data_IF_691502141045
#
_entry.id   IF_691502141045
#
_cell.length_a   1.000
_cell.length_b   1.000
_cell.length_c   1.000
_cell.angle_alpha   90.00
_cell.angle_beta   90.00
_cell.angle_gamma   90.00
#
_symmetry.space_group_name_H-M   'P 1'
#
loop_
_entity.id
_entity.type
_entity.pdbx_description
1 polymer ?
#
# COMPACT_ATOMS: atom_id res chain seq x y z
N UNK A 1 -32.11 -18.36 41.31
CA UNK A 1 -32.15 -18.19 40.05
C UNK A 1 -30.41 -17.43 39.52
N UNK A 2 -29.58 -18.14 39.42
CA UNK A 2 -28.26 -17.45 38.61
C UNK A 2 -28.10 -17.12 37.49
N UNK A 3 -27.94 -15.49 37.73
CA UNK A 3 -27.66 -14.65 36.10
C UNK A 3 -26.42 -15.13 35.92
N UNK A 4 -26.24 -15.57 34.90
CA UNK A 4 -24.81 -16.16 33.90
C UNK A 4 -24.62 -14.63 33.45
N UNK A 5 -24.25 -13.61 33.61
CA UNK A 5 -23.48 -12.75 32.81
C UNK A 5 -22.19 -13.17 32.13
N UNK A 6 -22.65 -13.47 30.51
CA UNK A 6 -21.73 -13.48 29.59
C UNK A 6 -20.74 -12.16 29.19
N UNK A 7 -19.77 -12.41 29.33
CA UNK A 7 -18.65 -11.20 29.47
C UNK A 7 -18.27 -11.45 27.69
N UNK A 8 -18.82 -10.45 26.61
CA UNK A 8 -18.15 -10.97 25.32
C UNK A 8 -16.50 -9.98 25.60
N UNK A 9 -15.55 -10.57 25.13
CA UNK A 9 -14.43 -10.01 24.92
C UNK A 9 -14.46 -9.32 23.49
N UNK A 10 -14.71 -7.99 23.34
CA UNK A 10 -14.72 -7.84 21.95
C UNK A 10 -13.17 -7.75 21.20
N UNK A 11 -12.93 -8.65 20.22
CA UNK A 11 -12.03 -8.94 19.66
C UNK A 11 -11.79 -7.98 18.89
N UNK A 12 -10.84 -7.19 19.60
CA UNK A 12 -9.73 -5.73 18.75
C UNK A 12 -8.88 -6.32 17.54
N UNK A 13 -9.58 -6.26 16.63
CA UNK A 13 -8.65 -6.98 15.47
C UNK A 13 -7.51 -5.28 15.03
N UNK A 14 -6.32 -5.66 15.81
CA UNK A 14 -5.70 -3.97 16.07
C UNK A 14 -5.15 -4.32 14.45
N UNK A 15 -5.12 -4.79 13.26
CA UNK A 15 -4.02 -5.06 12.70
C UNK A 15 -4.93 -5.49 11.21
N UNK A 16 -4.96 -4.90 9.79
CA UNK A 16 -5.57 -4.56 8.80
C UNK A 16 -4.72 -5.42 7.50
N UNK A 17 -5.70 -5.49 6.77
CA UNK A 17 -4.85 -5.53 5.10
C UNK A 17 -6.30 -4.85 4.25
N UNK A 18 -5.62 -4.78 2.82
CA UNK A 18 -6.33 -3.85 1.86
C UNK A 18 -7.60 -4.92 1.56
N UNK A 19 -8.55 -4.75 2.25
CA UNK A 19 -9.94 -5.59 1.62
C UNK A 19 -10.07 -5.17 0.11
N UNK A 20 -10.43 -4.48 -0.44
CA UNK A 20 -10.90 -4.14 -1.37
C UNK A 20 -10.07 -3.05 -2.16
N UNK A 21 -9.82 -3.08 -3.53
CA UNK A 21 -9.52 -2.24 -4.45
C UNK A 21 -10.87 -1.40 -5.37
N UNK A 22 -10.83 -0.17 -5.04
CA UNK A 22 -12.32 0.29 -6.68
C UNK A 22 -11.25 1.41 -7.40
N UNK A 23 -11.55 0.66 -8.59
CA UNK A 23 -11.31 1.68 -9.83
C UNK A 23 -12.71 2.16 -9.97
N UNK A 24 -12.65 3.73 -11.04
CA UNK A 24 -13.52 3.91 -11.13
C UNK A 24 -14.55 3.63 -11.24
N UNK A 25 -15.58 3.22 -10.15
CA UNK A 25 -16.19 2.81 -9.89
C UNK A 25 -16.62 1.32 -9.43
N UNK A 26 -15.69 0.56 -9.82
CA UNK A 26 -15.74 -0.89 -10.09
C UNK A 26 -14.52 -1.31 -8.66
N UNK A 27 -15.93 -1.86 -8.49
CA UNK A 27 -14.99 -2.74 -6.85
C UNK A 27 -14.32 -4.19 -7.01
N UNK A 28 -13.55 -4.29 -6.34
CA UNK A 28 -12.26 -5.66 -6.90
C UNK A 28 -11.96 -6.38 -5.91
N UNK A 29 -11.92 -7.61 -5.28
CA UNK A 29 -11.34 -8.36 -3.88
C UNK A 29 -9.88 -8.15 -4.10
N UNK A 30 -9.21 -7.51 -2.77
CA UNK A 30 -8.28 -7.61 -2.14
C UNK A 30 -7.86 -8.89 -1.78
N UNK A 31 -6.88 -9.12 -1.16
CA UNK A 31 -6.29 -11.06 -0.55
C UNK A 31 -6.93 -10.47 0.72
N UNK A 32 -7.09 -11.69 1.65
CA UNK A 32 -7.69 -12.04 2.85
C UNK A 32 -6.58 -13.16 3.02
N UNK A 33 -6.00 -13.48 4.05
CA UNK A 33 -5.12 -15.08 4.35
C UNK A 33 -6.36 -16.33 4.84
N UNK A 34 -7.00 -15.46 4.97
CA UNK A 34 -8.33 -16.60 5.07
C UNK A 34 -9.07 -17.26 3.84
N UNK A 35 -8.70 -16.68 2.53
CA UNK A 35 -9.35 -16.95 1.54
C UNK A 35 -8.19 -18.54 0.98
N UNK A 36 -7.30 -18.59 2.34
CA UNK A 36 -6.46 -19.52 1.38
C UNK A 36 -6.53 -20.97 1.99
N UNK A 37 -7.71 -20.94 2.78
CA UNK A 37 -8.80 -22.23 3.50
C UNK A 37 -9.82 -22.32 2.24
N UNK A 38 -10.21 -21.73 1.83
CA UNK A 38 -11.21 -22.40 0.46
C UNK A 38 -10.85 -22.73 -0.78
N UNK A 39 -11.55 -23.76 -0.77
CA UNK A 39 -11.18 -24.79 -2.19
C UNK A 39 -12.37 -24.66 -3.36
N UNK A 40 -12.12 -23.89 -5.02
CA UNK A 40 -10.52 -23.28 -5.06
C UNK A 40 -10.33 -22.20 -4.29
N UNK A 41 -9.58 -21.98 -4.10
CA UNK A 41 -8.36 -20.30 -3.62
C UNK A 41 -8.62 -19.17 -4.37
N UNK A 42 -9.80 -18.34 -4.59
CA UNK A 42 -10.62 -17.29 -5.03
C UNK A 42 -9.79 -16.89 -5.90
N UNK A 43 -9.42 -16.01 -6.72
CA UNK A 43 -8.77 -15.27 -7.55
C UNK A 43 -9.09 -13.90 -6.72
N UNK A 44 -7.52 -13.35 -6.64
CA UNK A 44 -8.21 -11.46 -5.89
C UNK A 44 -7.11 -10.92 -6.61
N UNK A 45 -7.32 -9.52 -6.58
CA UNK A 45 -6.21 -8.34 -7.52
C UNK A 45 -5.21 -8.57 -6.61
N UNK A 46 -5.42 -8.34 -5.39
CA UNK A 46 -3.83 -8.68 -4.31
C UNK A 46 -3.94 -9.93 -4.37
N UNK A 47 -2.09 -9.77 -3.98
CA UNK A 47 -1.49 -10.70 -3.76
C UNK A 47 -1.46 -11.87 -2.67
N UNK A 48 -1.68 -12.93 -2.93
CA UNK A 48 -1.01 -13.94 -1.44
C UNK A 48 -0.30 -13.84 -0.54
N UNK A 49 -0.34 -13.62 0.70
CA UNK A 49 0.39 -13.31 1.86
C UNK A 49 0.06 -14.06 2.90
N UNK A 50 1.01 -14.91 3.99
CA UNK A 50 0.56 -15.43 4.79
C UNK A 50 0.89 -14.53 6.15
N UNK A 51 -0.64 -14.02 6.32
CA UNK A 51 -0.40 -12.95 7.47
C UNK A 51 -2.11 -13.09 7.83
N UNK A 52 -2.62 -14.02 8.52
CA UNK A 52 -3.80 -14.50 8.76
C UNK A 52 -3.63 -13.52 10.24
N UNK A 53 -2.68 -13.20 10.65
CA UNK A 53 -2.71 -12.50 11.99
C UNK A 53 -2.90 -11.11 11.92
N UNK A 54 -3.59 -10.82 10.75
CA UNK A 54 -3.25 -8.74 9.13
C UNK A 54 -2.13 -9.09 10.42
N UNK A 55 -1.17 -9.58 10.41
CA UNK A 55 0.33 -9.06 11.33
C UNK A 55 0.80 -8.09 10.01
N UNK A 56 2.95 -7.87 10.40
CA UNK A 56 3.60 -7.06 9.63
C UNK A 56 4.85 -7.97 9.76
N UNK A 57 5.72 -6.67 8.68
CA UNK A 57 7.54 -7.03 8.41
C UNK A 57 8.00 -6.30 9.35
N UNK A 58 8.99 -6.91 10.36
CA UNK A 58 9.60 -5.91 10.98
C UNK A 58 11.06 -5.69 10.16
N UNK A 59 11.66 -4.71 10.94
CA UNK A 59 13.27 -4.12 10.47
C UNK A 59 13.88 -4.65 10.45
N UNK A 60 14.15 -6.24 11.19
CA UNK A 60 15.12 -6.76 10.54
C UNK A 60 14.92 -7.86 9.36
N UNK A 61 13.29 -7.33 8.77
CA UNK A 61 13.58 -8.39 7.68
C UNK A 61 13.18 -7.98 6.44
N UNK A 62 13.30 -6.62 6.29
CA UNK A 62 13.40 -5.33 5.66
C UNK A 62 14.75 -5.81 4.65
N UNK A 63 15.49 -6.63 4.78
CA UNK A 63 16.68 -7.02 3.82
C UNK A 63 15.82 -8.37 2.90
N UNK A 64 14.60 -8.86 3.25
CA UNK A 64 14.09 -10.71 2.91
C UNK A 64 13.05 -9.90 1.82
N UNK A 65 13.40 -11.20 1.12
CA UNK A 65 11.69 -11.36 0.32
C UNK A 65 10.21 -10.46 0.85
N UNK A 66 10.26 -10.83 1.92
CA UNK A 66 8.95 -10.47 2.94
C UNK A 66 8.74 -9.18 2.92
N UNK A 67 9.70 -8.31 2.72
CA UNK A 67 9.31 -6.44 2.23
C UNK A 67 8.67 -6.54 1.24
N UNK A 68 8.89 -7.12 0.27
CA UNK A 68 7.94 -6.96 -1.19
C UNK A 68 6.92 -7.02 -1.14
N UNK A 69 6.15 -8.18 -0.88
CA UNK A 69 4.82 -8.13 -0.78
C UNK A 69 4.14 -9.06 0.25
N UNK A 70 4.91 -8.82 1.34
CA UNK A 70 4.49 -9.88 2.48
C UNK A 70 4.69 -10.84 2.53
N UNK A 71 4.61 -11.42 3.58
CA UNK A 71 5.55 -12.83 4.23
C UNK A 71 4.63 -13.59 3.35
N UNK A 72 5.73 -14.51 2.50
CA UNK A 72 5.37 -15.31 0.89
C UNK A 72 4.29 -14.54 0.26
N UNK A 73 5.03 -13.45 -0.18
CA UNK A 73 4.37 -12.81 -1.05
C UNK A 73 4.01 -13.47 -2.15
N UNK A 74 2.69 -13.72 -2.97
CA UNK A 74 3.23 -14.62 -4.39
C UNK A 74 1.12 -13.66 -5.39
N UNK A 75 1.52 -13.50 -6.86
CA UNK A 75 0.41 -13.20 -7.20
C UNK A 75 -0.73 -14.36 -7.29
N UNK A 76 -2.16 -13.07 -7.59
CA UNK A 76 -3.10 -13.94 -6.91
C UNK A 76 -4.26 -14.14 -8.25
N UNK A 77 -3.81 -13.74 -9.80
CA UNK A 77 -4.45 -14.07 -10.71
C UNK A 77 -5.09 -12.90 -11.56
N UNK A 78 -6.09 -12.17 -10.51
CA UNK A 78 -6.79 -11.39 -11.13
C UNK A 78 -6.08 -9.91 -11.13
N UNK A 79 -6.83 -8.67 -12.15
CA UNK A 79 -6.37 -7.43 -12.56
C UNK A 79 -6.98 -6.55 -11.79
N UNK A 80 -6.97 -5.08 -11.43
CA UNK A 80 -7.38 -4.01 -11.78
C UNK A 80 -7.23 -3.84 -13.30
N UNK A 81 -8.66 -3.52 -13.76
CA UNK A 81 -8.62 -2.61 -14.64
C UNK A 81 -8.27 -1.11 -15.06
N UNK A 82 -7.59 -0.87 -15.65
CA UNK A 82 -7.01 0.73 -15.32
C UNK A 82 -6.98 1.69 -17.01
N UNK A 83 -7.20 2.91 -16.67
CA UNK A 83 -6.45 3.83 -17.94
C UNK A 83 -5.41 4.36 -17.18
N UNK A 84 -4.80 5.55 -17.57
CA UNK A 84 -3.69 6.76 -17.67
C UNK A 84 -5.33 7.64 -16.98
N UNK A 85 -4.44 8.44 -15.44
CA UNK A 85 -6.25 9.11 -14.82
C UNK A 85 -6.89 8.51 -14.33
N UNK A 86 -7.08 6.85 -14.18
CA UNK A 86 -8.07 6.63 -13.51
C UNK A 86 -8.06 6.64 -12.27
N UNK A 87 -8.87 7.15 -11.05
CA UNK A 87 -9.51 7.21 -9.86
C UNK A 87 -8.88 5.72 -8.77
N UNK A 88 -8.03 5.46 -8.11
CA UNK A 88 -8.10 4.18 -7.44
C UNK A 88 -8.16 4.30 -6.19
N UNK A 89 -8.82 3.26 -5.31
CA UNK A 89 -8.96 3.18 -3.86
C UNK A 89 -8.64 2.08 -3.06
N UNK A 90 -7.41 2.26 -2.58
CA UNK A 90 -7.35 0.98 -1.81
C UNK A 90 -8.02 1.44 -0.25
N UNK A 91 -8.53 0.92 -0.15
CA UNK A 91 -10.00 -0.06 1.26
C UNK A 91 -9.11 -0.87 2.07
N UNK A 92 -9.11 -0.62 2.81
CA UNK A 92 -8.73 -1.21 4.28
C UNK A 92 -10.03 -1.87 5.15
N UNK A 93 -9.78 -3.03 5.89
CA UNK A 93 -11.10 -3.56 6.63
C UNK A 93 -10.98 -2.95 7.87
N UNK A 94 -10.10 -2.18 8.31
CA UNK A 94 -9.81 -1.59 9.67
C UNK A 94 -8.10 -0.73 9.26
N UNK A 95 -8.34 0.36 10.84
CA UNK A 95 -6.86 0.70 10.73
C UNK A 95 -6.82 1.33 12.22
N UNK A 96 -6.04 0.65 13.32
CA UNK A 96 -6.53 2.00 14.28
C UNK A 96 -5.40 3.05 14.97
N UNK A 97 -6.26 3.73 15.43
CA UNK A 97 -5.91 5.68 14.91
C UNK A 97 -4.03 5.66 16.17
N UNK A 98 -4.00 4.16 17.45
CA UNK A 98 -2.83 4.30 17.44
C UNK A 98 -1.57 4.17 16.33
N UNK A 99 -1.69 3.41 15.48
CA UNK A 99 -0.79 3.14 14.48
C UNK A 99 -0.10 4.35 13.50
N UNK A 100 -0.24 5.73 13.87
CA UNK A 100 0.54 6.58 13.09
C UNK A 100 1.95 6.11 12.20
N UNK A 101 1.18 6.54 11.12
CA UNK A 101 2.68 6.67 10.32
C UNK A 101 2.81 7.06 8.65
N UNK A 102 3.89 6.93 7.98
CA UNK A 102 3.61 7.40 6.93
C UNK A 102 2.77 5.92 5.63
N UNK A 103 2.12 6.81 4.80
CA UNK A 103 1.70 5.55 3.72
C UNK A 103 2.48 6.09 2.15
N UNK A 104 2.62 4.75 1.49
CA UNK A 104 3.24 5.02 0.45
C UNK A 104 3.03 3.67 -0.84
N UNK A 105 3.04 4.62 -1.70
CA UNK A 105 3.04 3.77 -3.11
C UNK A 105 4.18 3.83 -3.82
N UNK A 106 3.97 2.58 -4.42
CA UNK A 106 5.09 1.94 -5.70
C UNK A 106 4.85 1.53 -6.72
N UNK A 107 5.19 1.25 -7.80
CA UNK A 107 4.75 0.73 -8.80
C UNK A 107 5.76 0.15 -9.30
N UNK A 108 5.93 -1.12 -9.95
CA UNK A 108 7.06 -2.22 -11.04
C UNK A 108 6.22 -2.44 -12.44
N UNK A 109 6.68 -2.49 -13.32
CA UNK A 109 6.03 -2.80 -14.31
C UNK A 109 6.86 -4.84 -14.17
N UNK A 110 5.47 -5.62 -14.20
CA UNK A 110 5.62 -6.71 -14.52
C UNK A 110 6.59 -7.53 -15.65
N UNK A 111 6.94 -6.78 -16.87
CA UNK A 111 7.77 -7.01 -18.45
C UNK A 111 6.90 -8.58 -18.79
N UNK A 112 5.48 -8.66 -18.90
CA UNK A 112 5.02 -9.78 -18.89
C UNK A 112 3.85 -10.04 -18.08
N UNK A 113 3.46 -11.25 -17.73
CA UNK A 113 2.48 -11.51 -17.05
C UNK A 113 2.58 -11.05 -15.33
N UNK A 114 1.77 -10.83 -14.86
CA UNK A 114 2.07 -10.40 -13.35
C UNK A 114 1.73 -11.86 -12.48
N UNK A 115 1.45 -12.67 -13.11
CA UNK A 115 0.53 -14.08 -12.25
C UNK A 115 2.00 -15.40 -12.62
N UNK A 116 3.02 -14.86 -13.07
CA UNK A 116 4.17 -15.49 -13.36
C UNK A 116 5.74 -14.68 -12.75
N UNK A 117 5.44 -13.53 -12.06
CA UNK A 117 6.63 -12.82 -11.83
C UNK A 117 7.18 -13.07 -10.11
N UNK A 118 8.44 -13.32 -10.20
CA UNK A 118 9.11 -14.01 -9.03
C UNK A 118 8.90 -11.91 -8.16
N UNK A 119 8.27 -11.74 -6.93
CA UNK A 119 8.48 -10.97 -6.21
C UNK A 119 9.83 -10.15 -6.16
N UNK A 120 10.93 -10.67 -5.77
CA UNK A 120 12.11 -10.16 -6.06
C UNK A 120 12.76 -9.96 -7.53
N UNK A 121 12.18 -10.08 -8.53
CA UNK A 121 12.07 -9.51 -9.84
C UNK A 121 11.84 -8.29 -9.82
N UNK A 122 11.33 -7.55 -9.28
CA UNK A 122 10.36 -6.22 -9.32
C UNK A 122 11.10 -5.32 -9.00
N UNK A 123 11.32 -4.53 -9.75
CA UNK A 123 12.73 -2.72 -9.56
C UNK A 123 11.34 -1.84 -9.40
N UNK A 124 10.89 -1.18 -8.38
CA UNK A 124 10.32 -0.19 -7.86
C UNK A 124 10.23 1.62 -8.01
N UNK A 125 9.27 1.97 -8.31
CA UNK A 125 9.17 3.03 -8.42
C UNK A 125 8.66 3.89 -7.93
N UNK A 126 8.47 4.70 -6.38
CA UNK A 126 7.67 5.56 -5.61
C UNK A 126 7.10 6.37 -6.03
N UNK A 127 5.91 6.24 -6.26
CA UNK A 127 5.03 7.55 -7.03
C UNK A 127 3.87 8.35 -6.55
N UNK A 128 3.39 7.90 -4.71
CA UNK A 128 2.98 8.47 -3.79
C UNK A 128 3.66 8.66 -2.41
N UNK A 129 3.27 9.64 -1.81
CA UNK A 129 4.40 9.31 -0.44
C UNK A 129 3.27 10.11 0.39
N UNK A 130 2.83 9.87 1.52
CA UNK A 130 2.04 10.72 3.00
C UNK A 130 2.69 10.50 4.10
N UNK A 131 2.79 11.68 4.66
CA UNK A 131 3.69 10.94 6.47
C UNK A 131 2.92 12.02 7.16
N UNK A 132 3.92 12.31 8.27
CA UNK A 132 3.87 13.21 8.87
C UNK A 132 3.31 14.69 8.58
N UNK A 133 1.97 15.19 9.19
CA UNK A 133 1.60 16.19 8.94
C UNK A 133 2.28 17.81 9.77
N UNK A 134 1.63 17.58 10.87
CA UNK A 134 2.00 18.36 11.85
C UNK A 134 2.14 17.95 13.49
N UNK A 135 2.46 19.25 14.32
CA UNK A 135 2.40 18.69 15.41
C UNK A 135 3.21 17.58 16.19
N UNK A 136 3.12 17.09 17.60
CA UNK A 136 4.39 16.03 17.64
C UNK A 136 3.38 15.57 18.84
N UNK A 137 4.21 14.20 19.50
CA UNK A 137 3.31 13.40 20.22
C UNK A 137 1.74 13.42 20.70
N UNK A 138 0.95 12.47 19.67
CA UNK A 138 1.08 12.22 18.55
C UNK A 138 1.53 12.49 17.35
N UNK A 139 0.89 13.63 17.36
CA UNK A 139 1.15 14.44 15.82
C UNK A 139 -0.14 14.13 15.30
N UNK A 140 -0.26 15.18 14.31
CA UNK A 140 -1.07 14.44 12.75
C UNK A 140 -0.07 13.47 11.81
N UNK A 141 -0.76 12.48 11.69
CA UNK A 141 -0.41 11.78 10.53
C UNK A 141 -1.52 11.51 9.07
N UNK A 142 -0.63 11.34 7.91
CA UNK A 142 -1.61 10.34 7.02
C UNK A 142 -2.71 9.43 7.08
N UNK A 143 -2.19 8.49 8.03
CA UNK A 143 -3.46 7.63 8.79
C UNK A 143 -4.31 7.33 9.06
N UNK A 144 -4.45 9.14 9.80
CA UNK A 144 -5.75 9.62 10.43
C UNK A 144 -6.40 10.57 9.27
N UNK A 145 -6.37 10.50 8.01
CA UNK A 145 -6.47 11.14 7.27
C UNK A 145 -7.29 9.49 6.49
N UNK A 146 -6.86 8.12 6.60
CA UNK A 146 -7.18 7.33 6.27
C UNK A 146 -8.63 6.96 7.18
N UNK A 147 -8.18 6.71 8.39
CA UNK A 147 -8.74 6.40 9.35
C UNK A 147 -10.44 7.20 9.22
N UNK A 148 -10.50 8.14 8.55
CA UNK A 148 -11.49 9.88 8.33
C UNK A 148 -11.73 9.61 7.47
N UNK A 149 -11.42 8.61 6.14
CA UNK A 149 -11.98 8.15 4.82
C UNK A 149 -12.46 6.96 4.83
N UNK A 150 -12.94 6.59 6.16
CA UNK A 150 -13.44 5.28 5.81
C UNK A 150 -12.51 4.23 5.71
N UNK A 151 -11.51 4.55 6.08
CA UNK A 151 -10.23 3.34 5.84
C UNK A 151 -9.82 3.38 4.55
N UNK A 152 -9.72 4.80 3.69
CA UNK A 152 -9.89 4.35 2.37
C UNK A 152 -8.37 5.16 1.75
N UNK A 153 -7.70 5.15 1.00
CA UNK A 153 -6.08 5.85 0.55
C UNK A 153 -6.36 5.92 -1.25
N UNK A 154 -6.85 7.16 -1.75
CA UNK A 154 -6.09 7.18 -2.71
C UNK A 154 -5.59 7.32 -3.62
N UNK A 155 -5.22 6.97 -5.21
CA UNK A 155 -3.94 6.84 -6.07
C UNK A 155 -4.82 7.22 -7.05
N UNK A 156 -4.45 8.37 -8.22
CA UNK A 156 -4.79 8.42 -9.30
C UNK A 156 -3.25 7.80 -10.21
N UNK A 157 -3.84 7.47 -11.11
CA UNK A 157 -3.10 6.11 -12.52
C UNK A 157 -2.28 7.31 -12.96
N UNK A 158 -0.80 7.34 -13.29
CA UNK A 158 -0.29 8.17 -14.00
C UNK A 158 -0.08 7.94 -15.59
N UNK A 159 0.17 8.45 -16.22
CA UNK A 159 0.26 8.60 -17.54
C UNK A 159 1.20 7.31 -18.04
N UNK A 160 0.77 6.53 -17.50
CA UNK A 160 1.60 5.13 -17.74
C UNK A 160 1.35 4.02 -19.36
N UNK A 161 2.31 3.82 -19.63
CA UNK A 161 2.08 3.32 -20.94
C UNK A 161 1.37 1.89 -20.82
N UNK A 162 0.21 1.30 -21.98
CA UNK A 162 -0.55 0.08 -21.42
C UNK A 162 0.47 -0.94 -21.11
N UNK A 163 0.13 -1.99 -20.04
CA UNK A 163 1.32 -2.90 -19.81
C UNK A 163 0.22 -3.44 -18.55
N UNK A 164 1.02 -4.50 -17.57
CA UNK A 164 0.77 -5.49 -16.44
C UNK A 164 1.88 -4.47 -15.73
N UNK A 165 1.21 -4.20 -14.60
CA UNK A 165 1.77 -3.71 -13.27
C UNK A 165 1.44 -3.93 -11.76
N UNK A 166 1.98 -3.99 -10.95
CA UNK A 166 2.21 -4.23 -9.52
C UNK A 166 1.94 -2.61 -8.60
N UNK A 167 1.16 -2.52 -8.39
CA UNK A 167 1.12 -1.38 -7.35
C UNK A 167 1.41 -2.32 -5.27
N UNK A 168 2.45 -1.33 -5.10
CA UNK A 168 2.61 -2.02 -3.51
C UNK A 168 2.22 -0.88 -2.96
N UNK A 169 0.99 -0.99 -2.09
CA UNK A 169 0.82 0.19 -1.29
C UNK A 169 1.15 -0.69 0.09
N UNK A 170 1.51 0.50 0.93
CA UNK A 170 1.98 0.36 1.98
C UNK A 170 2.01 1.57 3.27
N UNK A 171 1.36 0.50 4.56
CA UNK A 171 1.47 1.75 5.79
C UNK A 171 2.88 1.04 6.45
N UNK A 172 3.87 1.86 7.27
CA UNK A 172 4.46 1.92 8.05
C UNK A 172 4.14 2.35 9.42
N UNK A 173 3.36 1.57 10.50
CA UNK A 173 3.35 2.22 11.75
C UNK A 173 4.39 2.69 12.18
N UNK A 174 4.41 3.15 13.50
CA UNK A 174 5.64 4.02 14.21
C UNK A 174 5.14 3.87 15.75
N UNK A 175 4.12 3.25 15.92
CA UNK A 175 3.76 3.46 17.73
C UNK A 175 4.61 2.84 18.43
N UNK A 176 5.38 1.55 17.76
CA UNK A 176 6.14 1.18 19.06
C UNK A 176 8.19 1.53 18.17
N UNK A 177 8.36 2.16 17.07
CA UNK A 177 9.45 2.51 16.29
C UNK A 177 10.17 3.33 17.06
N UNK A 178 9.91 3.87 18.44
CA UNK A 178 11.18 4.42 19.04
C UNK A 178 12.18 3.68 19.50
N UNK A 179 12.09 1.80 19.77
CA UNK A 179 12.67 0.47 19.93
C UNK A 179 12.93 0.18 18.57
N UNK A 180 14.46 -0.39 19.09
CA UNK A 180 15.14 -0.67 17.43
C UNK A 180 14.40 -2.10 17.18
N UNK A 181 13.73 -2.82 15.71
CA UNK A 181 12.72 -3.44 15.61
C UNK A 181 11.52 -2.98 15.74
N UNK A 182 10.89 -2.10 16.15
CA UNK A 182 9.94 -1.35 16.75
C UNK A 182 9.10 -0.86 15.58
N UNK A 183 9.58 -0.19 14.55
CA UNK A 183 8.69 -0.43 13.19
C UNK A 183 7.49 -1.62 12.42
N UNK A 184 6.51 -1.16 12.07
CA UNK A 184 5.86 -2.33 11.22
C UNK A 184 5.09 -1.76 9.96
N UNK A 185 6.17 -2.58 9.29
CA UNK A 185 5.37 -2.22 7.66
C UNK A 185 4.29 -3.48 7.19
N UNK A 186 3.65 -2.88 6.64
CA UNK A 186 2.53 -3.66 5.97
C UNK A 186 2.28 -3.47 4.61
N UNK A 187 3.29 -4.62 4.03
CA UNK A 187 2.84 -3.89 2.72
C UNK A 187 1.90 -5.00 1.77
N UNK A 188 1.19 -4.27 1.01
CA UNK A 188 0.03 -4.91 -0.23
C UNK A 188 0.27 -4.57 -1.19
N UNK A 189 0.70 -5.80 -2.40
CA UNK A 189 0.73 -5.94 -3.72
C UNK A 189 -0.46 -6.37 -4.36
N UNK A 190 -0.51 -5.39 -5.51
CA UNK A 190 -2.06 -5.64 -5.78
C UNK A 190 -1.72 -5.04 -7.69
N UNK A 191 -2.01 -6.49 -8.48
CA UNK A 191 -2.15 -6.31 -10.01
C UNK A 191 -3.28 -5.16 -10.72
N UNK A 192 -2.40 -4.58 -11.33
CA UNK A 192 -3.28 -3.60 -12.57
C UNK A 192 -2.89 -3.98 -13.91
N UNK A 193 -4.02 -3.88 -14.85
CA UNK A 193 -3.91 -4.02 -16.19
C UNK A 193 -4.63 -2.53 -16.93
N UNK A 194 -2.86 -1.52 -17.44
CA UNK A 194 -3.01 -0.23 -17.74
C UNK A 194 -3.75 -0.71 -19.23
N UNK A 195 -4.76 0.24 -19.65
CA UNK A 195 -4.84 0.23 -21.41
C UNK A 195 -4.87 1.36 -21.74
N UNK A 196 -5.11 1.99 -22.82
CA UNK A 196 -5.29 3.28 -23.37
C UNK A 196 -3.72 3.87 -24.49
N UNK A 197 -3.30 5.17 -23.94
CA UNK A 197 -2.64 5.71 -24.68
C UNK A 197 -1.78 6.64 -23.97
N UNK A 198 -1.15 6.49 -22.96
CA UNK A 198 -0.25 6.79 -21.63
C UNK A 198 1.25 6.32 -22.31
N UNK A 199 1.88 7.52 -22.06
CA UNK A 199 3.49 6.93 -22.73
C UNK A 199 4.51 7.13 -21.59
N UNK A 200 4.34 6.89 -20.52
CA UNK A 200 5.64 7.09 -19.32
C UNK A 200 5.76 5.54 -19.03
N UNK A 201 6.79 5.05 -19.45
CA UNK A 201 7.62 3.87 -19.46
C UNK A 201 8.39 3.65 -18.18
N UNK A 202 8.12 3.09 -17.27
CA UNK A 202 9.18 2.65 -15.91
C UNK A 202 10.07 2.04 -16.51
N UNK A 203 11.45 2.91 -16.54
CA UNK A 203 12.94 2.44 -16.52
C UNK A 203 13.40 2.48 -15.33
N UNK A 204 13.85 1.44 -14.97
CA UNK A 204 15.03 1.83 -14.04
C UNK A 204 14.16 0.89 -12.28
N UNK A 205 14.83 1.62 -11.36
CA UNK A 205 13.91 1.25 -9.84
C UNK A 205 14.48 0.82 -9.23
N UNK A 206 14.35 0.35 -7.88
CA UNK A 206 14.73 -0.11 -6.34
C UNK A 206 14.55 -1.60 -6.45
N UNK A 207 14.93 -2.47 -5.88
CA UNK A 207 14.56 -3.88 -5.20
C UNK A 207 14.03 -3.28 -3.92
N UNK A 208 13.03 -3.43 -3.72
CA UNK A 208 12.25 -3.56 -2.12
C UNK A 208 13.02 -3.98 -1.33
N UNK A 209 13.96 -4.72 -1.50
CA UNK A 209 14.50 -5.40 0.00
C UNK A 209 15.66 -4.44 0.01
N UNK A 210 15.90 -3.09 -0.93
CA UNK A 210 16.92 -2.18 -0.41
C UNK A 210 16.58 -1.33 -0.03
N UNK A 211 15.29 -1.08 0.40
CA UNK A 211 14.12 0.33 0.84
C UNK A 211 14.50 0.92 2.27
N UNK A 212 14.59 0.46 2.71
CA UNK A 212 14.43 0.28 4.30
C UNK A 212 15.98 -0.22 5.18
N UNK A 213 16.44 0.24 5.56
CA UNK A 213 17.39 -0.32 6.90
C UNK A 213 16.66 0.09 8.18
N UNK A 214 17.11 -0.77 9.11
CA UNK A 214 16.44 -1.09 10.53
C UNK A 214 16.58 0.54 11.55
N UNK A 215 18.32 0.91 11.04
CA UNK A 215 18.49 2.45 12.24
C UNK A 215 17.84 3.57 10.69
N UNK A 216 17.43 3.60 9.45
CA UNK A 216 16.97 4.71 9.01
C UNK A 216 16.03 5.47 9.75
N UNK A 217 16.43 7.15 9.53
CA UNK A 217 15.60 7.75 10.82
C UNK A 217 13.96 7.77 11.10
N UNK A 218 13.38 7.55 9.54
CA UNK A 218 12.10 7.42 9.80
C UNK A 218 11.61 6.06 9.92
N UNK A 219 12.51 4.75 10.05
CA UNK A 219 11.92 3.71 10.96
C UNK A 219 12.22 3.38 12.58
N UNK A 220 13.49 3.63 12.73
CA UNK A 220 14.27 3.88 14.04
C UNK A 220 13.75 5.26 14.38
N UNK A 221 12.42 5.71 14.74
CA UNK A 221 11.73 7.02 15.22
C UNK A 221 10.66 7.08 16.09
N UNK A 222 10.53 7.96 17.63
CA UNK A 222 9.94 8.14 18.80
C UNK A 222 8.74 8.95 17.90
N UNK A 223 7.87 8.38 17.89
CA UNK A 223 6.90 9.41 17.86
C UNK A 223 5.60 9.99 19.30
N UNK A 224 6.88 9.88 20.41
CA UNK A 224 6.28 10.03 21.72
C UNK A 224 6.70 11.21 22.35
N UNK A 225 8.23 11.98 21.05
CA UNK A 225 8.82 12.91 21.94
C UNK A 225 8.27 14.09 20.92
N UNK A 226 8.89 15.57 21.03
CA UNK A 226 8.83 16.30 20.50
C UNK A 226 10.30 16.33 19.06
N UNK A 227 9.68 16.62 18.15
CA UNK A 227 10.15 16.68 16.58
C UNK A 227 9.45 17.47 15.37
N UNK A 228 9.98 18.19 15.10
CA UNK A 228 9.92 19.22 14.04
C UNK A 228 9.38 18.86 12.57
N UNK A 229 9.70 17.12 12.65
CA UNK A 229 9.87 16.86 10.78
C UNK A 229 9.44 15.37 10.88
N UNK A 230 9.98 14.60 9.81
CA UNK A 230 9.70 12.89 9.81
C UNK A 230 10.33 12.92 8.30
N UNK A 231 11.50 11.66 7.95
CA UNK A 231 12.21 11.19 7.07
C UNK A 231 11.52 10.05 6.42
N UNK A 232 10.89 10.57 5.61
CA UNK A 232 9.91 9.15 5.11
C UNK A 232 11.00 8.40 4.70
N UNK A 233 11.07 7.28 4.98
CA UNK A 233 11.98 5.82 4.40
C UNK A 233 11.73 5.62 2.75
N UNK A 234 12.80 4.76 2.20
CA UNK A 234 12.84 4.48 0.81
C UNK A 234 12.75 5.50 0.05
N UNK A 235 13.29 4.67 -1.52
CA UNK A 235 13.74 5.78 -2.55
C UNK A 235 13.04 6.76 -2.83
N UNK A 236 14.24 7.62 -3.15
CA UNK A 236 13.16 9.20 -3.66
C UNK A 236 11.76 8.63 -4.39
N UNK A 237 10.82 10.29 -3.92
CA UNK A 237 9.81 10.41 -5.06
C UNK A 237 9.88 10.66 -6.14
N UNK A 238 9.63 9.90 -7.25
CA UNK A 238 9.36 10.03 -8.64
C UNK A 238 8.24 10.46 -9.15
N UNK A 239 7.92 11.79 -9.70
CA UNK A 239 6.90 12.81 -9.94
C UNK A 239 7.06 11.90 -11.63
N UNK A 240 5.82 11.37 -11.64
CA UNK A 240 5.26 11.05 -13.41
C UNK A 240 4.48 12.06 -13.90
N UNK A 241 4.01 12.14 -14.88
CA UNK A 241 3.56 12.91 -15.68
C UNK A 241 1.97 12.79 -15.85
N UNK A 242 1.14 13.42 -14.87
CA UNK A 242 -0.09 12.83 -14.73
C UNK A 242 -0.65 13.39 -16.30
N UNK A 243 -1.73 12.66 -16.89
CA UNK A 243 -2.39 12.72 -18.34
C UNK A 243 -2.54 14.89 -18.25
N UNK A 244 -1.98 15.39 -19.20
CA UNK A 244 -2.97 16.67 -19.66
C UNK A 244 -4.12 16.64 -19.70
N UNK A 245 -5.34 16.87 -18.71
CA UNK A 245 -6.53 17.23 -19.28
C UNK A 245 -6.49 17.57 -20.14
N UNK A 246 -6.91 17.67 -21.84
CA UNK A 246 -6.89 18.60 -22.92
C UNK A 246 -7.68 19.95 -22.30
N UNK A 247 -7.10 20.66 -22.35
CA UNK A 247 -7.50 21.91 -22.56
C UNK A 247 -8.41 21.36 -23.93
N UNK A 248 -9.87 21.49 -23.99
CA UNK A 248 -10.70 21.52 -25.11
C UNK A 248 -10.70 23.12 -24.92
N UNK A 249 -9.87 23.25 -25.93
CA UNK A 249 -9.65 24.62 -26.97
C UNK A 249 -11.23 24.14 -27.26
N UNK A 250 -12.70 24.64 -26.87
CA UNK A 250 -13.62 24.86 -28.08
C UNK A 250 -12.84 25.63 -28.92
N UNK A 251 -12.60 24.91 -29.92
CA UNK A 251 -12.74 25.35 -31.37
C UNK A 251 -13.99 26.57 -31.09
N UNK A 252 -14.10 27.74 -31.64
CA UNK A 252 -14.91 28.53 -32.08
C UNK A 252 -15.04 27.93 -33.29
N UNK A 253 -16.52 27.72 -33.10
CA UNK A 253 -17.01 27.30 -34.67
C UNK A 253 -18.20 28.68 -34.68
N UNK A 254 -17.16 29.92 -35.27
CA UNK A 254 -17.86 31.05 -35.35
C UNK A 254 -17.35 30.91 -37.15
#
# INVERSE_FOLDING_TARGET
MFSLVLLLAPLVAAHGHVEKVVADGVTYQGWNAAFKYQSPIPATVGWQADNLDNGFVTPDRFGTVDIVCHKLGKSNGAYVAVKPGSKVTFKWDTWPVSHAGPIQEYIAPCNGDCAAVSPTSLLWTKIQSGAWKSGNNPGAWVTDDLVKNNFSWDLTIPNLAPGKYVIRHEIIALHAAGQANGAQAYPQCVNFEVSGSGTNKLTGGVPATSFYKATDPGILFSLYTAYTGYTTPGPALVKLAKREESREHARDFA
#
